data_IF_852151181396
#
_entry.id   IF_852151181396
#
_cell.length_a   1.000
_cell.length_b   1.000
_cell.length_c   1.000
_cell.angle_alpha   90.00
_cell.angle_beta   90.00
_cell.angle_gamma   90.00
#
_symmetry.space_group_name_H-M   'P 1'
#
loop_
_entity.id
_entity.type
_entity.pdbx_description
1 polymer ?
#
# COMPACT_ATOMS: atom_id res chain seq x y z
N UNK A 1 -19.40 -9.44 -18.37
CA UNK A 1 -19.85 -9.90 -17.18
C UNK A 1 -17.74 -10.44 -16.86
N UNK A 2 -17.22 -11.47 -18.10
CA UNK A 2 -16.32 -12.42 -17.47
C UNK A 2 -15.31 -11.50 -16.89
N UNK A 3 -15.00 -9.91 -17.43
CA UNK A 3 -13.72 -9.14 -16.90
C UNK A 3 -14.04 -8.79 -15.23
N UNK A 4 -15.08 -8.57 -15.23
CA UNK A 4 -15.21 -8.19 -13.68
C UNK A 4 -14.81 -9.41 -12.68
N UNK A 5 -15.08 -10.48 -13.03
CA UNK A 5 -14.49 -11.73 -12.10
C UNK A 5 -13.01 -11.99 -12.30
N UNK A 6 -12.59 -11.61 -13.54
CA UNK A 6 -10.77 -11.94 -13.86
C UNK A 6 -10.37 -10.57 -12.75
N UNK A 7 -10.69 -9.18 -12.81
CA UNK A 7 -10.40 -8.48 -11.90
C UNK A 7 -10.98 -9.05 -10.36
N UNK A 8 -11.57 -9.34 -9.97
CA UNK A 8 -11.92 -10.28 -8.66
C UNK A 8 -11.34 -11.01 -8.62
N UNK A 9 -10.81 -11.53 -9.03
CA UNK A 9 -9.67 -12.96 -8.68
C UNK A 9 -8.15 -12.37 -8.91
N UNK A 10 -7.90 -11.28 -9.30
CA UNK A 10 -6.88 -10.99 -9.09
C UNK A 10 -6.29 -9.89 -8.31
N UNK A 11 -7.99 -9.23 -7.39
CA UNK A 11 -7.68 -8.19 -6.49
C UNK A 11 -8.01 -9.27 -4.96
N UNK A 12 -8.78 -10.32 -5.06
CA UNK A 12 -8.83 -11.92 -4.48
C UNK A 12 -7.78 -12.51 -4.39
N UNK A 13 -6.70 -12.49 -4.70
CA UNK A 13 -5.62 -12.56 -4.67
C UNK A 13 -4.25 -12.46 -4.18
N UNK A 14 -4.39 -10.50 -4.61
CA UNK A 14 -3.96 -9.89 -3.69
C UNK A 14 -4.37 -9.56 -1.96
N UNK A 15 -5.66 -9.66 -2.53
CA UNK A 15 -6.41 -9.72 -0.73
C UNK A 15 -5.86 -11.35 -0.10
N UNK A 16 -5.51 -12.80 -1.04
CA UNK A 16 -4.69 -13.56 -0.20
C UNK A 16 -3.14 -13.37 0.09
N UNK A 17 -2.60 -12.42 -0.38
CA UNK A 17 -1.44 -12.37 0.49
C UNK A 17 -1.64 -11.15 1.67
N UNK A 18 -2.75 -10.51 1.56
CA UNK A 18 -3.06 -10.07 2.99
C UNK A 18 -3.90 -10.72 3.97
N UNK A 19 -4.51 -11.97 3.56
CA UNK A 19 -4.96 -12.93 4.57
C UNK A 19 -4.18 -13.06 6.32
N UNK A 20 -2.82 -13.19 5.34
CA UNK A 20 -1.90 -13.44 6.64
C UNK A 20 -1.76 -12.67 7.36
N UNK A 21 -1.53 -11.23 6.79
CA UNK A 21 -1.13 -9.87 7.31
C UNK A 21 -2.49 -9.16 8.20
N UNK A 22 -4.01 -9.20 7.53
CA UNK A 22 -5.19 -8.88 7.82
C UNK A 22 -6.41 -9.75 8.05
N UNK A 23 -6.21 -10.72 7.94
CA UNK A 23 -7.68 -11.05 8.05
C UNK A 23 -8.12 -12.11 6.83
N UNK A 24 -9.19 -12.76 7.24
CA UNK A 24 -10.01 -13.65 5.87
C UNK A 24 -10.80 -12.41 5.03
N UNK A 25 -10.98 -12.02 3.89
CA UNK A 25 -11.72 -10.94 3.68
C UNK A 25 -13.86 -11.38 3.46
N UNK A 26 -13.53 -12.16 3.94
CA UNK A 26 -15.22 -13.34 4.27
C UNK A 26 -14.80 -13.11 5.62
N UNK A 27 -16.57 -13.00 6.49
CA UNK A 27 -16.41 -13.47 7.95
C UNK A 27 -16.58 -15.38 7.56
N UNK A 28 -15.87 -15.72 8.59
CA UNK A 28 -16.31 -17.18 8.37
C UNK A 28 -17.68 -17.46 9.08
N UNK A 29 -17.97 -18.38 8.37
CA UNK A 29 -19.94 -18.73 8.62
C UNK A 29 -19.81 -19.32 9.58
N UNK A 30 -19.06 -19.73 10.72
CA UNK A 30 -18.69 -20.38 12.11
C UNK A 30 -19.07 -19.25 12.80
N UNK A 31 -18.44 -17.84 12.98
CA UNK A 31 -18.61 -16.89 13.27
C UNK A 31 -19.69 -15.87 13.15
N UNK A 32 -20.35 -15.85 11.89
CA UNK A 32 -21.77 -14.89 11.97
C UNK A 32 -22.67 -16.79 12.48
N UNK A 33 -22.76 -17.35 12.54
CA UNK A 33 -23.74 -18.58 13.00
C UNK A 33 -23.85 -18.91 14.16
N UNK A 34 -22.47 -18.45 15.27
CA UNK A 34 -22.31 -17.68 16.96
C UNK A 34 -22.55 -16.20 17.37
N UNK A 35 -23.17 -15.28 16.39
CA UNK A 35 -23.19 -13.71 16.65
C UNK A 35 -21.97 -13.51 17.34
N UNK A 36 -20.67 -13.81 17.06
CA UNK A 36 -19.76 -13.16 17.61
C UNK A 36 -19.38 -11.87 17.21
N UNK A 37 -19.84 -10.96 15.81
CA UNK A 37 -20.10 -9.56 15.92
C UNK A 37 -21.53 -9.12 16.42
N UNK A 38 -22.25 -9.59 17.33
CA UNK A 38 -23.68 -8.97 17.94
C UNK A 38 -24.49 -8.78 16.75
N UNK A 39 -24.92 -9.41 15.82
CA UNK A 39 -26.12 -9.10 14.89
C UNK A 39 -27.00 -9.64 15.46
N UNK A 40 -27.58 -10.16 16.38
CA UNK A 40 -28.61 -10.91 16.85
C UNK A 40 -29.47 -12.20 15.63
N UNK A 41 -30.65 -12.23 16.39
CA UNK A 41 -31.44 -13.46 15.72
C UNK A 41 -32.06 -13.01 14.54
N UNK A 42 -32.56 -11.55 15.16
CA UNK A 42 -33.21 -10.47 13.70
C UNK A 42 -32.47 -9.13 13.70
N UNK A 43 -31.59 -9.76 12.47
CA UNK A 43 -30.56 -8.67 11.85
C UNK A 43 -30.79 -7.24 11.66
N UNK A 44 -30.16 -6.82 12.60
CA UNK A 44 -30.24 -5.29 12.74
C UNK A 44 -28.61 -5.09 12.20
N UNK A 45 -28.73 -3.92 12.03
CA UNK A 45 -27.28 -2.90 11.39
C UNK A 45 -27.21 -2.27 12.90
N UNK A 46 -25.90 -2.58 13.36
CA UNK A 46 -25.05 -1.97 14.33
C UNK A 46 -24.40 -0.70 13.98
N UNK A 47 -25.45 0.20 14.54
CA UNK A 47 -24.82 1.78 14.38
C UNK A 47 -23.61 2.09 14.61
N UNK A 48 -22.84 1.80 15.32
CA UNK A 48 -21.48 2.05 15.72
C UNK A 48 -20.40 1.91 14.33
N UNK A 49 -20.86 0.94 13.79
CA UNK A 49 -20.49 0.33 12.16
C UNK A 49 -20.90 1.05 10.75
N UNK A 50 -22.06 1.48 11.27
CA UNK A 50 -22.75 2.01 9.95
C UNK A 50 -22.16 3.43 10.26
N UNK A 51 -22.10 4.29 11.42
CA UNK A 51 -21.59 5.73 11.61
C UNK A 51 -20.30 5.59 10.53
N UNK A 52 -19.23 4.92 10.55
CA UNK A 52 -18.13 4.70 10.04
C UNK A 52 -17.96 4.50 8.30
N UNK A 53 -19.04 4.00 7.89
CA UNK A 53 -19.30 4.10 6.41
C UNK A 53 -20.14 4.74 5.41
N UNK A 54 -20.98 5.17 6.46
CA UNK A 54 -22.20 6.42 6.12
C UNK A 54 -21.65 7.13 4.38
N UNK A 55 -20.25 7.58 5.01
CA UNK A 55 -19.66 8.64 3.89
C UNK A 55 -19.14 7.73 2.81
N UNK A 56 -19.07 6.87 2.83
CA UNK A 56 -18.52 5.89 1.89
C UNK A 56 -19.58 5.22 0.60
N UNK A 57 -20.19 6.05 -0.26
CA UNK A 57 -21.23 5.79 -1.11
C UNK A 57 -20.06 4.53 -2.26
N UNK A 58 -20.93 3.66 -2.33
CA UNK A 58 -20.24 2.87 -3.69
C UNK A 58 -20.28 3.34 -4.91
N UNK A 59 -21.57 4.21 -5.05
CA UNK A 59 -20.90 4.97 -6.55
C UNK A 59 -19.53 5.81 -6.16
N UNK A 60 -19.21 6.58 -5.56
CA UNK A 60 -18.12 7.16 -4.97
C UNK A 60 -16.70 6.42 -4.80
N UNK A 61 -16.80 5.09 -5.20
CA UNK A 61 -15.54 4.62 -5.58
C UNK A 61 -15.05 5.09 -6.87
N UNK A 62 -14.94 6.27 -7.21
CA UNK A 62 -14.18 7.02 -8.08
C UNK A 62 -12.67 6.51 -7.26
N UNK A 63 -11.46 6.58 -8.60
CA UNK A 63 -10.24 6.29 -8.03
C UNK A 63 -9.48 8.00 -7.49
N UNK A 64 -9.61 7.30 -5.53
CA UNK A 64 -8.36 8.04 -4.78
C UNK A 64 -7.16 7.60 -4.72
N UNK A 65 -6.60 7.59 -6.65
CA UNK A 65 -5.67 6.57 -7.38
C UNK A 65 -4.76 8.00 -7.13
N UNK A 66 -5.12 10.01 -7.02
CA UNK A 66 -4.18 10.77 -6.97
C UNK A 66 -4.28 11.79 -6.10
N UNK A 67 -3.98 11.62 -4.70
CA UNK A 67 -3.81 12.76 -4.04
C UNK A 67 -2.79 13.53 -3.73
N UNK A 68 -2.68 14.74 -4.13
CA UNK A 68 -1.28 15.69 -3.74
C UNK A 68 -0.43 15.01 -3.11
N UNK A 69 -0.62 14.48 -2.20
CA UNK A 69 0.10 13.13 -1.38
C UNK A 69 1.04 12.74 -2.51
N UNK A 70 0.47 11.41 -3.47
CA UNK A 70 0.77 10.41 -3.67
C UNK A 70 2.17 11.18 -5.12
N UNK A 71 1.23 11.93 -5.83
CA UNK A 71 1.63 12.53 -6.83
C UNK A 71 2.91 13.33 -6.69
N UNK A 72 2.95 13.88 -5.39
CA UNK A 72 4.27 14.96 -4.68
C UNK A 72 5.27 13.91 -4.68
N UNK A 73 5.39 12.70 -3.33
CA UNK A 73 6.37 11.77 -3.45
C UNK A 73 6.86 11.00 -4.97
N UNK A 74 5.66 10.80 -5.47
CA UNK A 74 6.01 9.97 -7.16
C UNK A 74 7.08 11.43 -8.15
N UNK A 75 6.48 12.63 -7.87
CA UNK A 75 7.37 13.26 -8.44
C UNK A 75 8.82 13.65 -7.82
N UNK A 76 8.83 13.39 -6.70
CA UNK A 76 10.31 13.74 -5.75
C UNK A 76 10.99 12.46 -6.69
N UNK A 77 10.68 11.00 -6.02
CA UNK A 77 10.85 10.13 -6.64
C UNK A 77 11.54 9.86 -7.86
N UNK A 78 11.29 10.29 -8.93
CA UNK A 78 11.31 10.39 -10.06
C UNK A 78 12.30 10.89 -10.16
N UNK A 79 12.26 12.95 -9.94
CA UNK A 79 13.15 13.87 -10.30
C UNK A 79 14.50 13.04 -9.39
N UNK A 80 14.50 12.62 -8.36
CA UNK A 80 15.45 11.78 -7.57
C UNK A 80 16.49 10.79 -8.52
N UNK A 81 15.63 9.87 -8.75
CA UNK A 81 16.20 8.70 -10.07
C UNK A 81 16.86 9.34 -10.97
N UNK A 82 16.29 10.33 -11.85
CA UNK A 82 16.77 10.78 -13.11
C UNK A 82 17.94 11.77 -12.50
N UNK A 83 17.95 12.24 -11.54
CA UNK A 83 19.27 12.93 -11.00
C UNK A 83 20.23 11.95 -11.02
N UNK A 84 20.07 10.77 -10.07
CA UNK A 84 20.80 9.35 -9.80
C UNK A 84 21.90 9.32 -11.00
N UNK A 85 20.81 8.82 -12.17
CA UNK A 85 21.02 8.49 -12.98
C UNK A 85 22.20 9.01 -14.06
N UNK A 86 21.71 10.54 -14.01
CA UNK A 86 22.98 11.53 -14.79
C UNK A 86 24.07 11.42 -13.78
N UNK A 87 24.29 11.98 -12.57
CA UNK A 87 25.19 11.53 -12.00
C UNK A 87 26.20 9.90 -11.86
N UNK A 88 25.57 8.90 -12.03
CA UNK A 88 26.13 7.96 -12.27
C UNK A 88 26.86 7.78 -13.59
N UNK A 89 26.59 8.47 -15.06
CA UNK A 89 26.93 9.04 -15.83
C UNK A 89 28.64 9.56 -15.74
N UNK A 90 28.23 10.79 -15.13
CA UNK A 90 29.40 11.95 -15.15
C UNK A 90 30.13 12.03 -13.63
N UNK A 91 30.00 10.86 -12.82
CA UNK A 91 30.45 10.74 -11.88
C UNK A 91 31.90 11.32 -11.12
N UNK A 92 33.18 11.01 -12.56
CA UNK A 92 34.34 11.61 -12.92
C UNK A 92 34.36 12.76 -12.54
N UNK A 93 33.49 13.80 -13.51
CA UNK A 93 33.42 15.32 -14.13
C UNK A 93 33.27 16.09 -12.34
N UNK A 94 33.90 16.82 -12.24
CA UNK A 94 34.17 17.84 -11.06
C UNK A 94 34.61 17.18 -9.68
N UNK A 95 35.19 15.93 -9.53
CA UNK A 95 35.56 15.33 -8.70
C UNK A 95 36.92 15.96 -8.35
N UNK A 96 37.29 16.30 -7.48
CA UNK A 96 38.36 17.02 -6.69
C UNK A 96 39.08 16.25 -5.58
N UNK A 97 38.45 15.07 -4.86
CA UNK A 97 39.11 14.15 -3.82
C UNK A 97 38.46 12.69 -4.72
N UNK A 98 39.80 12.05 -5.65
CA UNK A 98 39.13 10.22 -6.35
C UNK A 98 39.32 9.45 -4.97
N UNK A 99 39.91 9.54 -3.36
CA UNK A 99 39.62 8.41 -2.73
C UNK A 99 38.12 8.22 -2.33
N UNK A 100 37.40 9.21 -2.88
CA UNK A 100 35.95 8.66 -2.27
C UNK A 100 35.28 8.32 -3.54
N UNK A 101 35.59 8.52 -4.83
CA UNK A 101 35.38 7.68 -6.19
C UNK A 101 34.20 6.53 -6.27
N UNK A 102 34.90 5.44 -5.31
CA UNK A 102 34.50 4.23 -4.94
C UNK A 102 33.19 4.30 -4.36
N UNK A 103 33.25 5.17 -3.15
CA UNK A 103 32.10 4.84 -2.24
C UNK A 103 31.02 5.98 -2.28
N UNK A 104 31.44 6.57 -3.15
CA UNK A 104 30.33 7.42 -4.04
C UNK A 104 29.40 6.89 -5.01
N UNK A 105 30.00 6.25 -5.91
CA UNK A 105 29.62 4.96 -6.72
C UNK A 105 28.65 3.76 -6.45
N UNK A 106 28.93 3.59 -4.90
CA UNK A 106 28.09 2.54 -4.46
C UNK A 106 27.09 3.12 -3.53
N UNK A 107 27.02 4.80 -2.93
CA UNK A 107 26.03 4.89 -2.64
C UNK A 107 25.14 5.91 -4.15
N UNK A 108 25.41 6.25 -4.79
CA UNK A 108 24.86 6.71 -6.05
C UNK A 108 23.95 5.08 -6.78
N UNK A 109 24.36 3.82 -6.62
CA UNK A 109 23.84 2.76 -7.21
C UNK A 109 22.80 2.52 -6.36
N UNK A 110 23.03 2.64 -4.66
CA UNK A 110 22.10 2.14 -3.82
C UNK A 110 20.81 3.03 -3.64
N UNK A 111 21.21 4.29 -3.62
CA UNK A 111 20.30 5.21 -4.10
C UNK A 111 19.11 5.47 -5.65
N UNK A 112 19.75 4.95 -5.86
CA UNK A 112 19.17 4.67 -7.66
C UNK A 112 17.96 3.20 -7.19
N UNK A 113 18.79 2.43 -6.72
CA UNK A 113 17.66 1.23 -6.30
C UNK A 113 16.82 1.20 -5.31
N UNK A 114 17.26 2.35 -4.26
CA UNK A 114 15.97 2.92 -3.26
C UNK A 114 15.23 3.34 -3.91
N UNK A 115 15.38 4.70 -4.53
CA UNK A 115 14.37 4.91 -5.44
C UNK A 115 12.96 4.47 -5.99
N UNK A 116 13.68 3.06 -6.64
CA UNK A 116 12.89 2.30 -7.35
C UNK A 116 12.15 1.47 -6.58
N UNK A 117 12.63 0.94 -5.29
CA UNK A 117 11.83 0.40 -3.78
C UNK A 117 10.63 1.23 -3.64
N UNK A 118 11.33 2.62 -3.03
CA UNK A 118 10.15 3.40 -2.80
C UNK A 118 9.16 3.67 -3.60
N UNK A 119 9.27 3.55 -4.56
CA UNK A 119 8.41 3.93 -6.09
C UNK A 119 7.35 2.27 -5.68
N UNK A 120 7.94 1.55 -5.75
CA UNK A 120 6.97 0.19 -5.62
C UNK A 120 5.71 0.26 -4.51
N UNK A 121 6.74 0.58 -3.42
CA UNK A 121 6.30 0.93 -2.42
C UNK A 121 5.16 2.28 -2.21
N UNK A 122 5.35 2.96 -2.88
CA UNK A 122 4.51 3.72 -2.49
C UNK A 122 2.98 3.16 -3.97
N UNK A 123 2.81 2.90 -4.90
CA UNK A 123 2.44 1.89 -5.42
C UNK A 123 1.76 1.01 -4.97
N UNK A 124 1.98 0.11 -4.15
CA UNK A 124 1.60 -0.40 -2.71
C UNK A 124 0.62 0.26 -1.75
N UNK A 125 0.90 1.53 -1.98
CA UNK A 125 0.15 1.94 -0.34
C UNK A 125 -1.02 2.69 -1.38
N UNK A 126 -0.81 3.21 -2.64
CA UNK A 126 -2.15 3.39 -3.28
C UNK A 126 -3.16 1.97 -3.49
N UNK A 127 -2.98 0.63 -4.09
CA UNK A 127 -3.30 0.16 -3.75
C UNK A 127 -4.28 0.00 -2.51
N UNK A 128 -3.42 -0.03 -1.22
CA UNK A 128 -4.07 -0.66 -0.26
C UNK A 128 -4.99 0.55 0.27
N UNK A 129 -4.60 2.19 -0.14
CA UNK A 129 -5.71 2.74 -0.22
C UNK A 129 -7.05 2.21 -1.02
N UNK A 130 -6.89 2.61 -2.11
CA UNK A 130 -8.03 1.85 -2.74
C UNK A 130 -8.91 0.76 -2.25
N UNK A 131 -7.92 -0.34 -2.02
CA UNK A 131 -8.81 -1.88 -1.00
C UNK A 131 -9.51 -1.21 -0.16
N UNK A 132 -8.90 -0.29 0.78
CA UNK A 132 -9.88 -0.05 2.05
C UNK A 132 -10.83 1.02 2.01
N UNK A 133 -10.97 1.57 0.59
CA UNK A 133 -12.35 2.23 0.21
C UNK A 133 -13.33 1.07 -0.10
N UNK A 134 -12.78 0.39 -1.03
CA UNK A 134 -13.12 -0.78 -1.79
C UNK A 134 -14.35 -1.52 -0.76
N UNK A 135 -13.56 -1.71 0.24
CA UNK A 135 -14.16 -2.49 1.74
C UNK A 135 -15.24 -1.72 2.39
N UNK A 136 -14.81 -0.24 2.76
CA UNK A 136 -15.91 0.07 3.13
C UNK A 136 -16.96 0.80 2.35
N UNK A 137 -16.35 1.30 0.99
CA UNK A 137 -17.82 1.43 -0.11
C UNK A 137 -18.89 0.04 0.10
N UNK A 138 -18.32 -1.56 -0.22
CA UNK A 138 -19.38 -2.78 -0.05
C UNK A 138 -19.72 -2.79 0.87
N UNK A 139 -19.42 -2.71 2.67
CA UNK A 139 -19.99 -2.46 3.88
C UNK A 139 -21.40 -1.11 4.22
N UNK A 140 -20.64 -0.34 3.47
CA UNK A 140 -21.98 0.45 3.55
C UNK A 140 -22.57 0.15 2.16
N UNK A 141 -23.02 -0.32 1.29
CA UNK A 141 -23.94 -0.73 0.11
C UNK A 141 -24.66 -1.68 1.11
N UNK A 142 -23.98 -2.93 1.94
CA UNK A 142 -24.27 -3.90 2.58
C UNK A 142 -25.40 -3.43 3.70
N UNK A 143 -25.18 -2.45 4.00
CA UNK A 143 -25.83 -2.10 5.54
C UNK A 143 -27.21 -0.99 4.54
N UNK A 144 -26.88 -0.64 3.43
CA UNK A 144 -27.97 0.70 2.78
C UNK A 144 -28.62 -0.01 2.00
N UNK A 145 -28.33 -1.29 1.36
CA UNK A 145 -29.00 -1.93 0.34
C UNK A 145 -30.58 -2.42 0.91
N UNK A 146 -31.75 -2.72 0.20
CA UNK A 146 -32.94 -3.47 1.04
C UNK A 146 -32.86 -4.47 1.37
N UNK A 147 -33.08 -4.49 2.69
CA UNK A 147 -33.60 -6.20 3.64
C UNK A 147 -33.92 -7.19 2.79
N UNK A 148 -32.45 -8.22 2.66
CA UNK A 148 -33.41 -9.56 2.08
C UNK A 148 -34.33 -10.18 2.91
N UNK A 149 -35.66 -10.71 2.30
CA UNK A 149 -35.93 -11.63 2.48
C UNK A 149 -35.50 -12.43 3.16
N UNK A 150 -34.90 -13.45 3.05
CA UNK A 150 -33.94 -14.33 3.57
C UNK A 150 -33.27 -14.20 5.04
N UNK A 151 -33.47 -14.06 6.01
CA UNK A 151 -32.89 -13.89 7.70
C UNK A 151 -31.85 -13.93 7.90
N UNK A 152 -31.54 -15.66 7.21
CA UNK A 152 -29.75 -15.90 7.19
C UNK A 152 -29.12 -15.46 6.17
N UNK A 153 -29.56 -15.08 4.94
CA UNK A 153 -28.83 -13.90 3.84
C UNK A 153 -28.40 -12.62 4.46
N UNK A 154 -29.59 -11.75 5.34
CA UNK A 154 -29.31 -10.50 5.75
C UNK A 154 -28.38 -10.75 6.14
N UNK A 155 -28.68 -12.24 7.69
CA UNK A 155 -27.41 -12.02 9.03
C UNK A 155 -25.75 -12.11 8.07
N UNK A 156 -25.47 -12.92 7.30
CA UNK A 156 -24.34 -13.02 6.47
C UNK A 156 -23.67 -11.90 6.15
N UNK A 157 -25.10 -11.50 5.28
CA UNK A 157 -24.63 -9.99 4.51
C UNK A 157 -23.99 -8.71 5.69
N UNK A 158 -24.91 -8.75 6.94
CA UNK A 158 -24.14 -7.84 7.86
C UNK A 158 -22.49 -8.04 8.99
N UNK A 159 -22.45 -9.41 9.07
CA UNK A 159 -21.34 -9.32 8.84
C UNK A 159 -20.26 -9.44 8.45
N UNK A 160 -20.56 -9.64 7.27
CA UNK A 160 -19.05 -9.52 5.82
C UNK A 160 -19.64 -7.44 5.99
N UNK A 161 -20.26 -7.19 6.36
CA UNK A 161 -20.29 -5.37 6.23
C UNK A 161 -18.93 -5.17 7.50
N UNK A 162 -19.62 -5.66 8.56
CA UNK A 162 -18.59 -6.01 9.66
C UNK A 162 -17.03 -5.96 9.63
N UNK A 163 -17.04 -7.13 9.05
CA UNK A 163 -15.52 -8.13 9.04
C UNK A 163 -14.63 -7.03 7.73
N UNK A 164 -15.53 -6.40 6.78
CA UNK A 164 -14.94 -5.10 5.83
C UNK A 164 -14.28 -4.25 6.42
N UNK A 165 -15.40 -3.28 7.60
CA UNK A 165 -15.36 -2.41 8.15
C UNK A 165 -13.58 -2.78 9.18
N UNK A 166 -13.65 -3.96 9.99
CA UNK A 166 -12.39 -3.89 10.77
C UNK A 166 -11.21 -4.32 9.92
N UNK A 167 -11.70 -4.81 8.46
CA UNK A 167 -10.20 -5.06 7.72
C UNK A 167 -9.91 -3.82 7.64
N UNK A 168 -10.66 -3.17 6.74
CA UNK A 168 -10.39 -1.61 6.30
C UNK A 168 -9.36 -0.79 7.69
N UNK A 169 -10.34 -0.77 8.72
CA UNK A 169 -9.35 -0.16 9.63
C UNK A 169 -7.90 -0.16 10.04
N UNK A 170 -8.00 -2.00 9.62
CA UNK A 170 -6.38 -2.07 10.10
C UNK A 170 -5.46 -2.09 8.60
N UNK A 171 -5.87 -1.85 7.50
CA UNK A 171 -5.50 -1.16 6.29
C UNK A 171 -5.19 0.13 6.37
N UNK A 172 -5.68 0.98 7.28
CA UNK A 172 -5.53 2.63 7.50
C UNK A 172 -4.66 2.82 8.42
N UNK A 173 -4.55 1.80 9.44
CA UNK A 173 -3.48 2.21 10.57
C UNK A 173 -2.05 1.32 9.85
N UNK A 174 -2.36 0.46 9.35
CA UNK A 174 -0.43 -0.04 8.44
C UNK A 174 -0.25 0.97 7.24
N UNK A 175 -1.12 1.36 6.86
CA UNK A 175 -0.98 2.64 5.96
C UNK A 175 -0.35 3.95 6.25
N UNK A 176 -1.05 4.30 7.57
CA UNK A 176 -0.12 6.04 8.20
C UNK A 176 1.40 5.19 8.31
N UNK A 177 1.38 4.12 9.14
CA UNK A 177 2.83 3.84 9.56
C UNK A 177 3.75 3.72 8.40
N UNK A 178 3.18 3.23 7.43
CA UNK A 178 4.07 3.18 5.93
C UNK A 178 4.08 4.23 5.11
N UNK A 179 3.12 5.29 5.15
CA UNK A 179 3.39 6.37 4.79
C UNK A 179 4.40 6.89 5.34
N UNK A 180 4.79 7.63 6.33
CA UNK A 180 5.56 8.24 7.32
C UNK A 180 6.84 7.62 7.31
N UNK A 181 7.23 6.37 6.91
CA UNK A 181 8.20 5.84 7.03
C UNK A 181 8.67 5.83 5.19
N UNK A 182 7.83 5.86 4.73
CA UNK A 182 8.28 6.44 3.66
C UNK A 182 8.48 8.07 3.27
N UNK A 183 7.89 8.70 3.67
CA UNK A 183 7.97 10.05 3.65
C UNK A 183 9.70 10.27 4.40
N UNK A 184 9.90 9.74 5.21
CA UNK A 184 11.58 10.20 5.87
C UNK A 184 12.27 9.19 4.92
N UNK A 185 12.37 8.57 3.92
CA UNK A 185 12.88 7.64 2.84
C UNK A 185 12.95 8.55 1.57
N UNK A 186 11.53 8.94 1.68
CA UNK A 186 12.09 10.44 0.67
C UNK A 186 12.66 11.58 0.46
N UNK A 187 12.71 11.71 1.70
CA UNK A 187 13.51 13.25 2.31
C UNK A 187 14.77 12.69 2.12
N UNK A 188 15.45 11.63 2.89
CA UNK A 188 16.73 10.97 2.96
C UNK A 188 17.20 10.84 1.25
N UNK A 189 16.10 10.54 0.84
CA UNK A 189 16.93 10.30 -1.18
C UNK A 189 17.33 11.47 -1.69
N UNK A 190 16.48 12.88 -1.46
CA UNK A 190 16.41 13.84 -1.96
C UNK A 190 17.74 14.48 -1.41
N UNK A 191 17.93 14.47 0.17
CA UNK A 191 19.40 15.14 0.37
C UNK A 191 20.00 14.37 0.15
N UNK A 192 20.54 13.36 0.43
CA UNK A 192 21.66 12.28 -0.83
C UNK A 192 21.97 12.66 -2.07
N UNK A 193 20.86 12.84 -2.64
CA UNK A 193 21.18 13.41 -4.65
C UNK A 193 21.52 14.62 -4.43
N UNK A 194 20.85 15.79 -3.00
CA UNK A 194 21.18 17.06 -3.21
C UNK A 194 23.00 17.15 -2.62
N UNK A 195 23.12 16.76 -1.93
CA UNK A 195 24.86 16.47 -1.54
C UNK A 195 25.78 16.22 -2.36
N UNK A 196 25.53 15.36 -3.21
CA UNK A 196 26.74 14.70 -4.17
C UNK A 196 27.56 15.59 -4.49
N UNK A 197 26.97 16.80 -5.07
CA UNK A 197 28.35 17.72 -5.79
C UNK A 197 28.94 18.33 -4.48
N UNK A 198 28.45 18.26 -3.25
CA UNK A 198 29.02 18.71 -2.35
C UNK A 198 29.99 17.70 -1.38
N UNK A 199 29.84 15.93 -1.94
CA UNK A 199 30.67 15.09 -1.92
C UNK A 199 32.00 15.16 -2.94
N UNK A 200 31.92 15.38 -3.70
CA UNK A 200 32.56 15.52 -5.10
C UNK A 200 33.89 16.73 -4.52
N UNK A 201 33.08 17.88 -4.24
CA UNK A 201 34.04 18.92 -3.71
C UNK A 201 34.66 18.84 -2.26
N UNK A 202 34.13 18.22 -1.71
CA UNK A 202 34.66 18.32 -0.43
C UNK A 202 35.23 16.87 0.62
N UNK A 203 35.19 15.81 -0.32
CA UNK A 203 35.21 14.50 0.04
C UNK A 203 34.69 13.71 1.58
N UNK A 204 33.64 14.59 1.77
CA UNK A 204 33.08 14.78 3.40
C UNK A 204 32.12 13.59 2.84
N UNK A 205 31.82 11.85 2.57
CA UNK A 205 31.16 11.24 3.06
C UNK A 205 30.05 10.92 3.44
N UNK A 206 30.27 11.68 4.97
CA UNK A 206 29.20 11.91 5.87
C UNK A 206 28.18 12.55 5.51
N UNK A 207 28.42 13.23 4.40
CA UNK A 207 26.89 14.37 3.85
C UNK A 207 25.90 12.90 3.45
N UNK A 208 25.90 11.69 3.07
CA UNK A 208 25.18 10.61 2.53
C UNK A 208 24.78 10.27 3.76
N UNK A 209 23.54 10.30 3.81
CA UNK A 209 23.27 9.13 4.80
C UNK A 209 22.70 7.66 4.87
N UNK A 210 23.56 6.75 4.93
CA UNK A 210 23.21 5.20 4.97
C UNK A 210 22.33 4.53 5.98
N UNK A 211 20.58 4.59 5.76
CA UNK A 211 19.87 4.35 6.23
C UNK A 211 19.26 3.31 6.34
N UNK A 212 19.22 2.09 6.52
CA UNK A 212 18.81 1.10 5.82
C UNK A 212 16.98 1.14 6.55
N UNK A 213 15.77 1.55 5.56
CA UNK A 213 14.58 1.64 5.19
C UNK A 213 14.39 0.23 4.95
N UNK A 214 13.59 -0.74 5.91
CA UNK A 214 13.15 -2.11 5.40
C UNK A 214 11.86 -2.03 4.39
N UNK A 215 11.79 -2.84 3.47
CA UNK A 215 10.94 -2.85 2.54
C UNK A 215 9.54 -3.08 3.11
N UNK A 216 8.17 -3.07 2.56
CA UNK A 216 7.05 -2.88 3.30
C UNK A 216 7.58 -4.86 3.02
N UNK A 217 6.87 -5.20 4.21
CA UNK A 217 6.22 -6.68 4.63
C UNK A 217 5.26 -7.46 3.63
N UNK A 218 4.32 -6.72 3.28
CA UNK A 218 3.69 -6.78 1.81
C UNK A 218 4.47 -6.97 0.57
N UNK A 219 5.56 -6.63 -0.12
CA UNK A 219 6.62 -6.56 -0.78
C UNK A 219 6.95 -7.48 -0.76
N UNK A 220 7.76 -7.55 0.66
CA UNK A 220 8.59 -9.29 0.79
C UNK A 220 8.00 -10.46 0.98
N UNK A 221 6.07 -10.09 1.43
CA UNK A 221 5.53 -11.49 1.44
C UNK A 221 4.63 -11.65 0.01
N UNK A 222 4.71 -10.41 -0.26
CA UNK A 222 3.77 -10.71 -1.90
C UNK A 222 4.20 -11.19 -3.11
N UNK A 223 5.66 -11.05 -3.20
CA UNK A 223 6.53 -11.28 -4.50
C UNK A 223 6.63 -12.84 -4.79
N UNK A 224 6.43 -13.64 -3.19
CA UNK A 224 6.45 -15.72 -3.35
C UNK A 224 5.06 -15.87 -3.94
N UNK A 225 3.79 -15.18 -3.24
CA UNK A 225 2.55 -15.64 -3.48
C UNK A 225 1.99 -14.99 -5.01
N UNK A 226 2.22 -14.58 -6.04
CA UNK A 226 2.54 -14.03 -7.25
C UNK A 226 2.87 -15.11 -8.23
N UNK A 227 3.85 -15.13 -7.55
CA UNK A 227 4.98 -16.57 -8.47
C UNK A 227 4.35 -17.63 -8.11
N UNK A 228 3.83 -18.33 -6.86
CA UNK A 228 3.42 -19.29 -6.77
C UNK A 228 2.02 -19.63 -7.47
N UNK A 229 0.97 -18.57 -7.61
CA UNK A 229 -0.25 -18.51 -7.59
C UNK A 229 -0.19 -18.36 -9.37
N UNK A 230 0.90 -18.38 -10.60
CA UNK A 230 0.92 -18.32 -11.53
C UNK A 230 1.40 -19.42 -11.73
N UNK A 231 2.17 -20.08 -11.07
CA UNK A 231 2.59 -21.95 -11.28
C UNK A 231 1.70 -22.61 -11.66
N UNK A 232 -0.01 -22.51 -10.96
CA UNK A 232 -0.68 -23.43 -10.90
C UNK A 232 -1.86 -23.18 -12.55
N UNK A 233 -1.63 -22.59 -12.97
CA UNK A 233 -2.26 -21.98 -14.22
C UNK A 233 -1.70 -22.25 -15.66
N UNK A 234 -0.70 -23.16 -15.60
CA UNK A 234 0.16 -23.79 -16.82
C UNK A 234 -0.13 -25.24 -16.59
#
# INVERSE_FOLDING_TARGET
MYRALTLFAFFGRLASASTLLFGPPVPNAFACRNDVYGIGADPQIPTEYFEQVKDYSQQNIAPVLETAFYTGLQNQLAASAISLRRESRHLEEDLVYPSVLYRLSLFVAKDYVRCHTALADLHLLKMLHVTQRMLLGYANSAFTEEKHVIVQTRRYKYCSAVVYVEIAKKLASYRRERSELLETEVKRLVNNANNISSVKTTGKLWLLVDAFCAPSLVLIMGAPLLLFGLGGLF
#
